data_IF_128425959293
#
_entry.id   IF_128425959293
#
_cell.length_a   1.000
_cell.length_b   1.000
_cell.length_c   1.000
_cell.angle_alpha   90.00
_cell.angle_beta   90.00
_cell.angle_gamma   90.00
#
_symmetry.space_group_name_H-M   'P 1'
#
loop_
_entity.id
_entity.type
_entity.pdbx_description
1 polymer ?
#
# COMPACT_ATOMS: atom_id res chain seq x y z
N UNK A 1 -18.12 5.46 2.49
CA UNK A 1 -16.66 6.42 2.39
C UNK A 1 -15.95 5.89 1.91
N UNK A 2 -15.40 5.99 0.83
CA UNK A 2 -14.13 5.59 0.32
C UNK A 2 -12.96 6.59 0.83
N UNK A 3 -12.21 6.47 1.59
CA UNK A 3 -10.94 7.83 1.34
C UNK A 3 -10.15 7.72 -0.11
N UNK A 4 -10.52 7.77 -1.16
CA UNK A 4 -9.58 8.18 -2.19
C UNK A 4 -9.27 9.55 -2.18
N UNK A 5 -8.66 10.21 -1.54
CA UNK A 5 -8.44 11.73 -1.54
C UNK A 5 -7.96 12.08 -2.88
N UNK A 6 -8.76 12.82 -3.80
CA UNK A 6 -8.45 12.96 -4.79
C UNK A 6 -7.05 14.16 -4.29
N UNK A 7 -6.03 13.62 -4.94
CA UNK A 7 -4.66 14.75 -4.75
C UNK A 7 -4.61 15.73 -6.03
N UNK A 8 -4.51 16.88 -5.78
CA UNK A 8 -4.19 18.02 -6.63
C UNK A 8 -3.69 17.27 -8.15
N UNK A 9 -3.87 17.97 -9.31
CA UNK A 9 -3.35 16.78 -10.79
C UNK A 9 -2.03 17.20 -11.20
N UNK A 10 -1.36 17.34 -9.59
CA UNK A 10 0.34 17.23 -10.37
C UNK A 10 1.39 16.87 -9.23
N UNK A 11 0.67 16.15 -8.02
CA UNK A 11 1.40 15.45 -6.89
C UNK A 11 2.01 13.82 -7.51
N UNK A 12 2.91 13.74 -7.78
CA UNK A 12 3.54 12.78 -7.89
C UNK A 12 2.91 11.89 -6.53
N UNK A 13 2.81 10.62 -6.88
CA UNK A 13 2.64 9.74 -5.76
C UNK A 13 3.74 8.67 -4.95
N UNK A 14 3.62 8.42 -4.02
CA UNK A 14 4.94 7.55 -3.55
C UNK A 14 4.86 5.96 -3.84
N UNK A 15 6.22 5.82 -4.46
CA UNK A 15 5.92 4.33 -4.88
C UNK A 15 5.47 3.49 -3.35
N UNK A 16 4.60 2.58 -4.08
CA UNK A 16 4.26 1.63 -2.68
C UNK A 16 4.88 0.80 -2.24
N UNK A 17 5.04 0.42 -0.75
CA UNK A 17 6.21 -0.75 -0.30
C UNK A 17 5.02 -2.30 -0.56
N UNK A 18 5.83 -3.13 -0.18
CA UNK A 18 5.50 -4.74 -0.15
C UNK A 18 3.74 -4.46 0.60
N UNK A 19 3.77 -3.65 1.91
CA UNK A 19 3.21 -3.91 2.53
C UNK A 19 1.33 -3.03 1.82
N UNK A 20 1.81 -2.19 1.60
CA UNK A 20 0.82 -1.45 0.61
C UNK A 20 -0.07 -2.01 -0.49
N UNK A 21 1.14 -2.61 -1.15
CA UNK A 21 0.65 -3.67 -1.65
C UNK A 21 -0.08 -4.72 -1.77
N UNK A 22 0.25 -5.36 -0.60
CA UNK A 22 -0.96 -6.35 0.19
C UNK A 22 -1.90 -5.90 1.08
N UNK A 23 -2.13 -4.72 1.66
CA UNK A 23 -3.28 -4.09 2.17
C UNK A 23 -3.95 -4.10 0.98
N UNK A 24 -3.59 -3.55 -0.26
CA UNK A 24 -4.63 -3.27 -1.19
C UNK A 24 -5.32 -4.32 -1.51
N UNK A 25 -4.97 -5.36 -1.86
CA UNK A 25 -5.45 -6.41 -2.54
C UNK A 25 -6.11 -7.05 -1.47
N UNK A 26 -5.92 -7.24 0.10
CA UNK A 26 -6.31 -7.79 1.00
C UNK A 26 -7.95 -6.79 0.85
N UNK A 27 -7.94 -5.85 0.93
CA UNK A 27 -9.08 -4.79 0.98
C UNK A 27 -9.63 -4.96 -0.48
N UNK A 28 -9.18 -5.22 -1.35
CA UNK A 28 -9.93 -5.61 -2.68
C UNK A 28 -10.38 -7.49 -2.86
N UNK A 29 -9.84 -8.04 -2.50
CA UNK A 29 -10.32 -9.23 -2.16
C UNK A 29 -11.33 -9.54 -1.35
N UNK A 30 -12.04 -8.48 -0.02
CA UNK A 30 -12.92 -8.47 0.27
C UNK A 30 -13.24 -9.83 1.10
N UNK A 31 -11.64 -9.95 2.18
CA UNK A 31 -11.31 -11.20 2.91
C UNK A 31 -12.20 -10.94 4.06
N UNK A 32 -12.30 -9.60 4.63
CA UNK A 32 -13.47 -9.31 5.65
C UNK A 32 -14.65 -8.47 5.05
N UNK A 33 -15.78 -9.33 5.07
CA UNK A 33 -17.43 -8.84 4.37
C UNK A 33 -17.27 -7.50 5.04
N UNK A 34 -17.68 -6.57 4.24
CA UNK A 34 -18.36 -5.20 5.22
C UNK A 34 -19.24 -5.02 5.60
N UNK A 35 -20.08 -6.34 6.31
CA UNK A 35 -20.79 -6.31 7.17
C UNK A 35 -20.12 -6.68 8.46
N UNK A 36 -18.63 -7.48 8.28
CA UNK A 36 -17.94 -7.82 9.78
C UNK A 36 -17.02 -6.59 10.30
N UNK A 37 -16.35 -5.60 9.42
CA UNK A 37 -15.70 -4.68 9.83
C UNK A 37 -15.45 -3.85 8.51
N UNK A 38 -16.14 -2.64 8.84
CA UNK A 38 -16.18 -1.58 7.62
C UNK A 38 -14.82 -0.26 7.78
N UNK A 39 -14.25 -0.38 9.68
CA UNK A 39 -13.04 0.71 9.61
C UNK A 39 -12.13 -0.05 8.68
N UNK A 40 -11.37 1.34 8.13
CA UNK A 40 -10.21 1.19 7.33
C UNK A 40 -8.91 1.17 8.19
N UNK A 41 -9.18 1.30 9.68
CA UNK A 41 -8.17 1.62 10.92
C UNK A 41 -7.38 0.04 11.22
N UNK A 42 -9.04 -0.81 11.76
CA UNK A 42 -9.37 -1.81 11.75
C UNK A 42 -8.55 -2.90 10.81
N UNK A 43 -9.24 -3.14 9.47
CA UNK A 43 -8.45 -3.23 8.45
C UNK A 43 -6.94 -3.57 8.20
N UNK A 44 -6.56 -2.57 8.47
CA UNK A 44 -5.16 -1.93 8.64
C UNK A 44 -4.07 -3.02 9.61
N UNK A 45 -5.07 -2.78 10.70
CA UNK A 45 -4.59 -3.85 11.89
C UNK A 45 -4.31 -5.37 11.44
N UNK A 46 -5.52 -5.58 11.20
CA UNK A 46 -5.89 -7.13 10.83
C UNK A 46 -4.57 -7.73 9.50
N UNK A 47 -4.67 -6.62 8.69
CA UNK A 47 -3.72 -6.84 7.69
C UNK A 47 -2.43 -6.73 8.14
N UNK A 48 -2.26 -5.93 9.02
CA UNK A 48 -0.69 -5.88 9.73
C UNK A 48 -0.55 -7.04 10.72
N UNK A 49 -1.14 -7.50 10.76
CA UNK A 49 -1.14 -9.29 12.06
C UNK A 49 -0.74 -10.17 10.37
N UNK A 50 -1.42 -10.20 9.64
CA UNK A 50 -1.17 -11.39 8.73
C UNK A 50 0.07 -11.07 7.92
N UNK A 51 0.30 -9.83 7.87
CA UNK A 51 1.69 -10.13 6.90
C UNK A 51 2.61 -10.31 7.78
N UNK A 52 2.54 -9.70 9.52
CA UNK A 52 4.12 -10.69 9.82
C UNK A 52 3.83 -12.23 10.21
N UNK A 53 2.35 -12.40 10.38
CA UNK A 53 2.41 -14.05 10.25
C UNK A 53 2.86 -14.64 9.01
N UNK A 54 3.00 -13.47 7.83
CA UNK A 54 3.31 -14.85 6.48
C UNK A 54 4.45 -15.04 6.40
N UNK A 55 5.01 -15.94 6.04
CA UNK A 55 6.24 -16.22 5.55
C UNK A 55 7.04 -15.63 4.77
N UNK A 56 8.46 -15.70 4.55
CA UNK A 56 9.16 -14.59 3.54
C UNK A 56 8.75 -15.24 2.52
N UNK A 57 8.30 -16.62 1.67
CA UNK A 57 7.79 -16.68 0.35
C UNK A 57 6.94 -16.07 0.21
N UNK A 58 5.64 -16.29 1.34
CA UNK A 58 4.69 -15.12 0.66
C UNK A 58 4.52 -13.83 0.87
N UNK A 59 5.82 -13.43 1.65
CA UNK A 59 6.22 -11.80 1.36
C UNK A 59 6.88 -11.73 0.00
N UNK A 60 7.50 -12.48 -0.59
CA UNK A 60 8.56 -12.68 -1.59
C UNK A 60 8.06 -11.94 -2.69
N UNK A 61 6.91 -12.19 -3.36
CA UNK A 61 6.16 -11.35 -4.78
C UNK A 61 5.61 -10.64 -4.26
N UNK A 62 5.23 -10.06 -3.42
CA UNK A 62 4.96 -8.40 -2.92
C UNK A 62 6.45 -7.33 -2.70
N UNK A 63 7.33 -7.78 -1.95
CA UNK A 63 8.67 -7.33 -2.10
C UNK A 63 9.34 -7.16 -3.41
N UNK A 64 9.25 -8.27 -4.58
CA UNK A 64 9.59 -8.00 -6.02
C UNK A 64 8.83 -7.04 -6.21
N UNK A 65 7.60 -7.33 -6.31
CA UNK A 65 6.22 -5.98 -7.03
C UNK A 65 7.01 -4.75 -6.45
N UNK A 66 7.34 -4.57 -4.92
CA UNK A 66 7.16 -3.44 -4.83
C UNK A 66 8.65 -2.67 -4.87
N UNK A 67 9.83 -3.85 -5.47
CA UNK A 67 10.98 -3.03 -5.57
C UNK A 67 10.76 -2.73 -7.12
N UNK A 68 10.40 -3.63 -7.56
CA UNK A 68 9.84 -2.88 -9.39
C UNK A 68 9.11 -1.97 -9.23
N UNK A 69 7.75 -1.60 -8.86
CA UNK A 69 7.65 -0.40 -8.36
C UNK A 69 8.12 0.93 -8.11
N UNK A 70 9.37 0.68 -7.01
CA UNK A 70 10.52 1.89 -6.93
C UNK A 70 10.79 2.14 -7.77
N UNK A 71 11.88 0.58 -8.38
CA UNK A 71 12.28 1.14 -10.39
C UNK A 71 11.62 2.15 -11.39
N UNK A 72 10.31 1.68 -11.37
CA UNK A 72 10.04 2.36 -12.38
C UNK A 72 9.52 3.74 -12.10
N UNK A 73 9.35 4.05 -10.86
CA UNK A 73 8.88 5.47 -10.35
C UNK A 73 10.52 5.92 -9.83
N UNK A 74 11.78 5.61 -10.22
CA UNK A 74 12.89 6.42 -9.95
C UNK A 74 13.08 6.59 -11.52
N UNK A 75 12.84 5.34 -12.39
CA UNK A 75 12.90 5.94 -13.83
C UNK A 75 11.88 6.81 -14.29
N UNK A 76 10.89 6.49 -14.35
CA UNK A 76 9.79 7.91 -14.48
C UNK A 76 10.29 9.03 -13.64
N UNK A 77 10.29 9.02 -12.73
CA UNK A 77 10.70 10.44 -11.68
C UNK A 77 12.38 10.60 -11.49
N UNK A 78 13.04 10.77 -11.86
CA UNK A 78 14.47 11.30 -11.46
C UNK A 78 15.03 11.88 -10.62
N UNK A 79 14.05 12.59 -10.58
CA UNK A 79 13.93 14.47 -9.83
C UNK A 79 12.97 13.80 -8.39
N UNK A 80 12.29 13.15 -8.49
CA UNK A 80 11.07 12.62 -7.20
C UNK A 80 12.20 12.78 -5.98
N UNK A 81 11.96 13.47 -5.18
CA UNK A 81 12.73 13.58 -3.83
C UNK A 81 11.11 13.64 -2.44
N UNK A 82 11.26 12.75 -1.83
CA UNK A 82 10.38 12.42 -0.75
C UNK A 82 10.30 13.50 0.19
N UNK A 83 9.39 14.28 0.30
CA UNK A 83 9.36 15.79 1.04
C UNK A 83 8.01 15.53 2.24
N UNK A 84 8.39 15.17 3.25
CA UNK A 84 7.55 14.94 4.51
C UNK A 84 7.08 16.47 4.74
N UNK A 85 6.04 16.35 4.56
CA UNK A 85 4.68 17.89 5.57
C UNK A 85 5.30 17.48 7.21
N UNK A 86 5.66 18.17 7.35
CA UNK A 86 5.54 18.57 8.65
C UNK A 86 4.51 18.98 9.25
N UNK A 87 3.59 17.95 10.40
CA UNK A 87 2.66 18.31 10.78
C UNK A 87 2.67 19.18 12.52
#
# INVERSE_FOLDING_TARGET
MTHAQKQPSGRIRRPRSAFILFRCDFVRQKRVPPSVERNPCNLSRIAASLWRGMTALQQQPWKMLAEQEKMEHAVLYPDYKFQPRRR
#
